data_IF_408760933587
#
_entry.id   IF_408760933587
#
_cell.length_a   1.000
_cell.length_b   1.000
_cell.length_c   1.000
_cell.angle_alpha   90.00
_cell.angle_beta   90.00
_cell.angle_gamma   90.00
#
_symmetry.space_group_name_H-M   'P 1'
#
loop_
_entity.id
_entity.type
_entity.pdbx_description
1 polymer ?
#
# COMPACT_ATOMS: atom_id res chain seq x y z
N UNK A 1 18.24 -9.52 -10.92
CA UNK A 1 19.42 -9.74 -10.09
C UNK A 1 20.34 -8.92 -10.89
N UNK A 2 21.09 -8.13 -10.66
CA UNK A 2 22.29 -7.60 -11.79
C UNK A 2 23.67 -8.06 -11.08
N UNK A 3 24.43 -8.21 -12.39
CA UNK A 3 25.96 -8.00 -11.96
C UNK A 3 26.55 -6.85 -11.74
N UNK A 4 26.30 -5.95 -10.31
CA UNK A 4 27.23 -4.85 -10.10
C UNK A 4 26.65 -4.54 -9.00
N UNK A 5 27.64 -3.85 -8.25
CA UNK A 5 27.77 -3.88 -6.83
C UNK A 5 26.27 -2.66 -6.36
N UNK A 6 26.68 -1.62 -7.33
CA UNK A 6 25.78 0.05 -7.15
C UNK A 6 25.06 0.12 -8.44
N UNK A 7 23.83 -0.14 -8.92
CA UNK A 7 23.05 0.03 -9.99
C UNK A 7 22.64 2.12 -9.86
N UNK A 8 21.70 2.37 -8.33
CA UNK A 8 21.36 3.89 -8.94
C UNK A 8 22.08 4.86 -7.04
N UNK A 9 22.51 3.79 -6.44
CA UNK A 9 22.93 4.91 -4.97
C UNK A 9 22.21 4.81 -3.75
N UNK A 10 20.57 5.25 -4.25
CA UNK A 10 20.08 4.78 -3.07
C UNK A 10 18.80 3.62 -2.88
N UNK A 11 17.57 3.60 -1.97
CA UNK A 11 18.15 2.56 -2.10
C UNK A 11 16.12 2.64 -2.54
N UNK A 12 15.76 3.69 -3.06
CA UNK A 12 14.56 3.84 -4.00
C UNK A 12 14.55 5.17 -5.15
N UNK A 13 14.35 5.29 -6.41
CA UNK A 13 14.35 6.06 -7.09
C UNK A 13 12.81 6.57 -7.77
N UNK A 14 12.35 7.74 -7.51
CA UNK A 14 10.96 7.64 -8.57
C UNK A 14 11.41 8.70 -10.18
N UNK A 15 10.60 8.30 -10.94
CA UNK A 15 10.83 8.57 -12.31
C UNK A 15 9.40 9.19 -12.35
N UNK A 16 9.75 10.42 -12.81
CA UNK A 16 8.16 11.40 -13.91
C UNK A 16 8.40 11.72 -14.84
N UNK A 17 9.30 11.42 -15.48
CA UNK A 17 9.52 11.34 -17.30
C UNK A 17 8.53 10.78 -17.62
N UNK A 18 7.76 11.01 -19.17
CA UNK A 18 6.81 10.71 -19.68
C UNK A 18 7.69 9.40 -20.98
N UNK A 19 8.82 9.21 -20.54
CA UNK A 19 9.71 8.27 -21.51
C UNK A 19 9.46 7.04 -20.57
N UNK A 20 9.94 7.48 -19.81
CA UNK A 20 10.31 5.98 -18.62
C UNK A 20 8.98 5.24 -18.48
N UNK A 21 8.69 3.71 -18.66
CA UNK A 21 7.76 3.02 -18.72
C UNK A 21 7.53 3.08 -17.04
N UNK A 22 8.66 3.06 -16.11
CA UNK A 22 8.35 3.05 -14.83
C UNK A 22 8.10 3.85 -14.03
N UNK A 23 7.82 3.85 -12.89
CA UNK A 23 7.41 4.96 -11.78
C UNK A 23 8.29 5.32 -10.93
N UNK A 24 8.76 3.68 -10.78
CA UNK A 24 10.13 3.57 -9.56
C UNK A 24 10.90 2.64 -9.25
N UNK A 25 12.49 3.09 -9.07
CA UNK A 25 13.09 1.55 -8.94
C UNK A 25 13.20 1.64 -7.90
N UNK A 26 13.79 0.41 -7.20
CA UNK A 26 13.81 0.16 -5.63
C UNK A 26 15.43 -0.97 -6.15
N UNK A 27 16.23 -0.57 -5.50
CA UNK A 27 17.54 -1.33 -5.03
C UNK A 27 17.94 -1.72 -3.53
N UNK A 28 17.06 -3.07 -3.68
CA UNK A 28 17.20 -3.64 -2.32
C UNK A 28 18.03 -3.25 -0.97
N UNK A 29 19.45 -3.82 -1.92
CA UNK A 29 20.63 -4.00 -0.56
C UNK A 29 20.78 -2.25 0.09
N UNK A 30 20.64 -1.36 -0.48
CA UNK A 30 20.56 0.04 0.50
C UNK A 30 19.31 0.53 1.73
N UNK A 31 18.66 -0.77 2.11
CA UNK A 31 17.65 -0.25 3.12
C UNK A 31 18.33 -0.88 4.19
N UNK A 32 19.67 -1.84 3.98
CA UNK A 32 19.74 -2.40 5.14
C UNK A 32 21.83 -2.25 4.91
N UNK A 33 21.99 -1.11 4.30
CA UNK A 33 23.42 -0.75 4.15
C UNK A 33 24.19 -2.31 3.06
N UNK A 34 23.37 -2.97 2.71
CA UNK A 34 24.44 -4.06 2.23
C UNK A 34 25.49 -3.93 1.58
N UNK A 35 26.94 -4.96 1.07
CA UNK A 35 27.95 -4.33 0.65
C UNK A 35 28.60 -5.83 -0.45
N UNK A 36 26.81 -6.09 -1.07
CA UNK A 36 27.48 -7.60 -1.58
C UNK A 36 27.50 -6.94 -3.16
N UNK A 37 28.47 -7.94 -3.89
CA UNK A 37 28.81 -7.73 -5.24
C UNK A 37 27.68 -7.22 -6.41
N UNK A 38 26.96 -8.02 -5.94
CA UNK A 38 25.41 -8.32 -6.84
C UNK A 38 24.38 -7.31 -6.32
N UNK A 39 23.27 -6.74 -6.87
CA UNK A 39 22.28 -6.56 -6.13
C UNK A 39 21.22 -6.63 -7.10
N UNK A 40 19.99 -6.60 -6.31
CA UNK A 40 18.59 -6.60 -6.92
C UNK A 40 17.90 -5.21 -6.69
N UNK A 41 17.23 -5.51 -7.99
CA UNK A 41 16.58 -4.41 -8.35
C UNK A 41 14.94 -4.80 -8.34
N UNK A 42 13.69 -4.12 -8.60
CA UNK A 42 13.10 -4.08 -8.47
C UNK A 42 11.79 -2.76 -9.46
N UNK A 43 11.89 -2.96 -10.41
CA UNK A 43 11.10 -1.93 -11.28
C UNK A 43 9.51 -1.54 -11.26
N UNK A 44 9.31 -0.64 -10.76
CA UNK A 44 7.67 -0.60 -10.53
C UNK A 44 6.53 -0.18 -11.86
N UNK A 45 5.57 -0.47 -12.17
CA UNK A 45 4.71 0.05 -13.37
C UNK A 45 3.48 0.41 -13.15
N UNK A 46 2.86 1.17 -13.60
CA UNK A 46 1.50 1.53 -13.52
C UNK A 46 1.30 0.54 -14.35
N UNK A 47 -0.25 -0.07 -13.65
CA UNK A 47 -1.18 -0.70 -13.99
C UNK A 47 -2.60 -0.42 -13.70
N UNK A 48 -3.59 -0.34 -14.68
CA UNK A 48 -5.19 -0.32 -13.96
C UNK A 48 -5.50 -1.80 -13.72
N UNK A 49 -5.93 -1.81 -12.17
CA UNK A 49 -6.20 -2.63 -11.58
C UNK A 49 -7.48 -3.91 -12.38
N UNK A 50 -7.55 -5.00 -12.73
CA UNK A 50 -8.59 -5.77 -12.96
C UNK A 50 -8.79 -7.33 -12.21
N UNK A 51 -10.17 -7.42 -12.56
CA UNK A 51 -10.42 -8.66 -11.34
C UNK A 51 -9.57 -10.06 -11.14
N UNK A 52 -9.42 -10.09 -10.11
CA UNK A 52 -8.32 -11.57 -9.72
C UNK A 52 -6.98 -10.81 -9.65
N UNK A 53 -6.32 -9.50 -9.50
CA UNK A 53 -5.45 -8.86 -9.20
C UNK A 53 -5.44 -8.53 -7.92
N UNK A 54 -4.30 -8.42 -7.12
CA UNK A 54 -4.29 -7.59 -5.71
C UNK A 54 -4.32 -6.51 -5.35
N UNK A 55 -5.14 -5.87 -5.19
CA UNK A 55 -5.13 -4.50 -4.67
C UNK A 55 -4.41 -3.89 -3.73
N UNK A 56 -3.59 -2.86 -4.31
CA UNK A 56 -2.69 -2.35 -3.69
C UNK A 56 -3.26 -1.04 -2.91
N UNK A 57 -3.13 0.09 -3.39
CA UNK A 57 -4.26 1.09 -3.40
C UNK A 57 -5.64 1.88 -3.21
N UNK A 58 -6.12 2.07 -2.11
CA UNK A 58 -7.36 3.11 -2.70
C UNK A 58 -7.27 4.14 -3.17
N UNK A 59 -7.93 3.88 -4.27
CA UNK A 59 -8.18 5.18 -5.09
C UNK A 59 -9.65 6.23 -4.80
N UNK A 60 -9.27 7.44 -3.85
CA UNK A 60 -10.11 8.01 -3.35
C UNK A 60 -11.06 8.92 -4.47
N UNK A 61 -11.37 8.70 -5.32
CA UNK A 61 -12.27 9.68 -5.93
C UNK A 61 -14.07 9.67 -5.52
N UNK A 62 -14.40 10.43 -6.38
CA UNK A 62 -15.74 10.60 -6.18
C UNK A 62 -16.90 9.53 -6.21
N UNK A 63 -16.66 8.52 -7.49
CA UNK A 63 -17.47 7.68 -7.47
C UNK A 63 -17.06 6.57 -6.65
N UNK A 64 -15.66 6.19 -6.58
CA UNK A 64 -15.54 5.08 -5.79
C UNK A 64 -15.19 5.21 -4.16
N UNK A 65 -15.55 6.27 -3.46
CA UNK A 65 -16.20 6.96 -2.13
C UNK A 65 -17.59 6.61 -2.06
N UNK A 66 -18.19 7.03 -2.47
CA UNK A 66 -19.67 6.54 -3.58
C UNK A 66 -19.91 4.60 -3.27
N UNK A 67 -19.25 4.53 -3.72
CA UNK A 67 -19.75 2.98 -3.73
C UNK A 67 -18.88 2.31 -2.71
N UNK A 68 -17.61 2.65 -1.91
CA UNK A 68 -17.35 2.19 -0.64
C UNK A 68 -18.64 3.00 0.52
N UNK A 69 -18.97 3.90 0.47
CA UNK A 69 -20.19 4.67 1.32
C UNK A 69 -21.74 3.06 1.36
N UNK A 70 -21.64 2.75 0.32
CA UNK A 70 -22.71 1.41 -0.06
C UNK A 70 -22.52 0.50 1.08
N UNK A 71 -20.63 -0.26 0.76
CA UNK A 71 -20.60 -1.33 1.54
C UNK A 71 -20.38 -0.94 3.08
N UNK A 72 -20.00 0.19 3.13
CA UNK A 72 -20.26 0.44 4.56
C UNK A 72 -20.98 0.39 5.34
N UNK A 73 -22.47 0.70 4.61
CA UNK A 73 -23.95 0.50 5.04
C UNK A 73 -24.16 -0.79 5.14
N UNK A 74 -23.34 -2.08 4.22
CA UNK A 74 -23.77 -3.26 4.33
C UNK A 74 -23.22 -3.83 5.64
N UNK A 75 -21.42 -3.32 5.55
CA UNK A 75 -20.48 -3.97 6.63
C UNK A 75 -21.52 -3.86 8.16
N UNK A 76 -22.54 -2.64 8.27
CA UNK A 76 -23.18 -2.32 9.57
C UNK A 76 -23.85 -3.94 9.77
N UNK A 77 -24.33 -4.63 8.67
CA UNK A 77 -25.34 -5.58 8.91
C UNK A 77 -24.67 -6.91 9.40
N UNK A 78 -23.16 -7.20 9.59
CA UNK A 78 -22.91 -7.78 10.06
C UNK A 78 -21.46 -7.41 11.44
N UNK A 79 -22.53 -7.40 12.35
CA UNK A 79 -21.57 -6.64 13.66
C UNK A 79 -20.83 -7.35 14.32
N UNK A 80 -20.71 -8.91 13.59
CA UNK A 80 -19.66 -10.04 14.20
C UNK A 80 -17.86 -9.53 13.49
N UNK A 81 -18.12 -8.99 12.47
CA UNK A 81 -16.75 -8.74 11.38
C UNK A 81 -16.56 -7.50 11.35
N UNK A 82 -14.75 -7.22 12.16
CA UNK A 82 -14.82 -6.06 11.47
C UNK A 82 -13.85 -5.82 10.47
N UNK A 83 -14.04 -4.44 9.79
CA UNK A 83 -12.98 -4.23 8.64
C UNK A 83 -12.21 -3.09 8.88
N UNK A 84 -11.08 -3.56 8.84
CA UNK A 84 -10.14 -2.38 9.05
C UNK A 84 -9.04 -2.53 8.11
N UNK A 85 -8.02 -1.60 8.43
CA UNK A 85 -6.73 -1.14 7.24
C UNK A 85 -7.24 -0.36 6.42
N UNK A 86 -5.60 0.20 5.24
CA UNK A 86 -6.62 0.81 4.06
C UNK A 86 -7.38 0.18 3.32
N UNK A 87 -7.45 -0.64 2.93
CA UNK A 87 -8.40 -1.51 1.91
C UNK A 87 -9.71 -1.74 2.74
N UNK A 88 -9.69 -2.23 3.99
CA UNK A 88 -11.17 -2.38 4.99
C UNK A 88 -11.81 -0.94 4.96
N UNK A 89 -10.75 -0.32 5.21
CA UNK A 89 -11.24 1.11 5.27
C UNK A 89 -11.96 2.36 4.57
N UNK A 90 -10.91 1.98 3.51
CA UNK A 90 -10.70 2.25 2.07
C UNK A 90 -10.14 4.06 1.64
N UNK A 91 -9.17 4.17 3.00
CA UNK A 91 -8.18 5.15 3.22
C UNK A 91 -6.93 4.67 2.71
N UNK A 92 -6.03 5.85 2.42
CA UNK A 92 -4.31 6.00 2.41
C UNK A 92 -4.19 6.19 3.52
N UNK A 93 -4.11 5.12 4.47
CA UNK A 93 -3.18 5.67 5.52
C UNK A 93 -1.88 5.95 5.42
N UNK A 94 -0.66 6.40 6.21
CA UNK A 94 0.37 6.11 6.90
C UNK A 94 0.74 5.52 8.03
N UNK A 95 1.64 4.59 8.38
CA UNK A 95 1.89 3.44 9.44
C UNK A 95 1.23 4.15 10.31
N UNK A 96 1.56 5.32 10.78
CA UNK A 96 0.92 5.43 12.41
C UNK A 96 -0.66 5.73 12.17
N UNK A 97 -1.11 6.55 11.59
CA UNK A 97 -2.46 6.29 11.23
C UNK A 97 -2.85 4.89 11.34
N UNK A 98 -2.46 3.40 10.59
CA UNK A 98 -3.58 2.72 10.43
C UNK A 98 -3.13 1.84 11.90
N UNK A 99 -1.69 2.44 12.37
CA UNK A 99 -1.71 1.60 13.86
C UNK A 99 -2.86 2.51 14.65
N UNK A 100 -2.91 3.39 14.63
CA UNK A 100 -3.92 4.50 15.38
C UNK A 100 -5.56 4.32 15.29
N UNK A 101 -5.61 3.67 14.12
CA UNK A 101 -7.04 3.08 13.64
C UNK A 101 -7.37 2.03 14.47
N UNK A 102 -6.23 0.93 14.77
CA UNK A 102 -6.36 -0.27 14.67
C UNK A 102 -6.90 -0.37 16.19
N UNK A 103 -6.01 0.56 17.27
CA UNK A 103 -6.38 0.93 18.35
C UNK A 103 -7.64 1.53 19.13
N UNK A 104 -8.10 2.23 18.34
CA UNK A 104 -8.96 3.03 18.81
C UNK A 104 -10.26 2.13 18.60
N UNK A 105 -10.27 1.50 17.40
CA UNK A 105 -11.28 -0.38 17.42
C UNK A 105 -10.96 -1.13 18.31
N UNK A 106 -9.93 -1.50 18.56
CA UNK A 106 -9.98 -2.38 20.06
C UNK A 106 -9.99 -1.69 20.93
N UNK A 107 -10.02 -0.06 21.70
CA UNK A 107 -10.39 0.50 22.73
C UNK A 107 -12.30 0.56 22.23
N UNK A 108 -12.68 0.32 21.24
CA UNK A 108 -14.73 0.56 21.50
C UNK A 108 -14.74 -0.67 21.47
N UNK A 109 -13.95 -2.20 20.81
CA UNK A 109 -14.57 -3.41 21.16
C UNK A 109 -14.45 -3.74 22.53
N UNK A 110 -13.41 -3.02 23.77
CA UNK A 110 -13.59 -3.59 24.83
C UNK A 110 -13.99 -2.44 25.65
N UNK A 111 -14.79 -1.62 25.21
CA UNK A 111 -15.49 -0.43 26.22
C UNK A 111 -16.45 -1.02 26.47
N UNK A 112 -17.43 -1.61 25.95
CA UNK A 112 -18.88 -2.66 25.80
C UNK A 112 -18.55 -3.65 26.58
N UNK A 113 -17.43 -4.13 27.46
CA UNK A 113 -17.57 -4.88 28.48
C UNK A 113 -17.63 -4.52 29.73
#
# INVERSE_FOLDING_TARGET
MLDSENFQGNAVVNYTDRETPYTRIIEHKHFEFGTQEKTVITKEYPSDWEKGQEPYYPVNNQQNNDLYSKYKKLAQTVPQVIFGGRLGQYRYYDMHQVIAAALEVVKQEFKEK
#
